data_IF_221617369720
#
_entry.id   IF_221617369720
#
_cell.length_a   1.000
_cell.length_b   1.000
_cell.length_c   1.000
_cell.angle_alpha   90.00
_cell.angle_beta   90.00
_cell.angle_gamma   90.00
#
_symmetry.space_group_name_H-M   'P 1'
#
loop_
_entity.id
_entity.type
_entity.pdbx_description
1 polymer ?
#
# COMPACT_ATOMS: atom_id res chain seq x y z
N UNK A 1 -38.70 -12.51 16.63
CA UNK A 1 -37.49 -12.93 16.98
C UNK A 1 -36.25 -11.90 16.76
N UNK A 2 -35.73 -10.85 17.80
CA UNK A 2 -34.75 -10.08 17.81
C UNK A 2 -33.84 -11.25 16.80
N UNK A 3 -33.39 -10.12 16.20
CA UNK A 3 -32.05 -9.84 15.58
C UNK A 3 -30.80 -9.80 16.32
N UNK A 4 -30.18 -10.37 16.10
CA UNK A 4 -28.79 -10.65 17.06
C UNK A 4 -27.54 -9.91 16.10
N UNK A 5 -27.34 -8.61 16.67
CA UNK A 5 -26.39 -7.88 16.01
C UNK A 5 -25.57 -8.10 16.68
N UNK A 6 -24.71 -8.88 15.44
CA UNK A 6 -23.31 -9.18 15.34
C UNK A 6 -22.27 -8.14 15.98
N UNK A 7 -22.07 -8.12 17.45
CA UNK A 7 -20.72 -6.71 17.79
C UNK A 7 -19.80 -7.41 16.95
N UNK A 8 -19.33 -6.18 16.58
CA UNK A 8 -17.95 -5.98 15.53
C UNK A 8 -17.12 -6.39 16.66
N UNK A 9 -16.14 -7.44 16.88
CA UNK A 9 -15.30 -7.49 17.98
C UNK A 9 -13.80 -6.46 17.03
N UNK A 10 -13.33 -5.60 17.60
CA UNK A 10 -12.41 -4.45 16.75
C UNK A 10 -11.39 -5.31 17.23
N UNK A 11 -10.72 -6.05 15.91
CA UNK A 11 -9.24 -6.57 15.68
C UNK A 11 -8.45 -5.27 16.50
N UNK A 12 -7.62 -5.97 17.34
CA UNK A 12 -6.09 -5.39 18.34
C UNK A 12 -5.33 -5.79 16.71
N UNK A 13 -4.84 -4.79 16.12
CA UNK A 13 -3.51 -4.59 15.58
C UNK A 13 -2.27 -4.59 16.39
N UNK A 14 -2.22 -5.75 16.78
CA UNK A 14 -1.07 -6.08 17.96
C UNK A 14 0.66 -6.05 17.16
N UNK A 15 1.38 -5.17 17.54
CA UNK A 15 2.43 -4.45 16.84
C UNK A 15 2.69 -3.38 15.60
N UNK A 16 1.47 -3.03 15.25
CA UNK A 16 1.47 -1.83 14.90
C UNK A 16 1.18 -0.38 15.49
N UNK A 17 1.95 -0.57 16.89
CA UNK A 17 2.02 0.89 17.73
C UNK A 17 2.90 2.26 17.34
N UNK A 18 3.98 1.56 16.94
CA UNK A 18 5.40 2.94 16.52
C UNK A 18 6.33 2.04 15.17
N UNK A 19 5.96 3.31 14.11
CA UNK A 19 6.35 2.92 12.73
C UNK A 19 6.60 4.01 12.13
N UNK A 20 7.74 3.70 10.95
CA UNK A 20 8.45 4.87 10.48
C UNK A 20 7.91 4.50 9.12
N UNK A 21 7.68 5.59 8.17
CA UNK A 21 6.66 5.62 6.67
C UNK A 21 8.55 5.79 5.80
N UNK A 22 8.68 4.94 5.08
CA UNK A 22 9.80 4.34 4.06
C UNK A 22 9.36 5.61 2.40
N UNK A 23 9.07 6.62 3.12
CA UNK A 23 8.82 7.43 1.99
C UNK A 23 10.20 7.87 0.73
N UNK A 24 9.28 8.43 -0.39
CA UNK A 24 10.28 9.05 -0.96
C UNK A 24 11.14 7.38 -1.86
N UNK A 25 11.09 6.03 -1.45
CA UNK A 25 11.60 5.35 -2.44
C UNK A 25 10.76 4.66 -3.14
N UNK A 26 9.73 4.17 -3.59
CA UNK A 26 9.28 3.39 -4.49
C UNK A 26 7.46 4.34 -4.55
N UNK A 27 7.60 5.53 -3.85
CA UNK A 27 6.49 6.73 -3.77
C UNK A 27 7.19 7.86 -4.01
N UNK A 28 6.52 8.70 -4.18
CA UNK A 28 6.87 9.99 -4.28
C UNK A 28 8.72 10.35 -4.50
N UNK A 29 8.71 9.45 -5.78
CA UNK A 29 10.05 9.56 -5.92
C UNK A 29 11.00 11.65 -6.60
N UNK A 30 9.86 12.23 -7.31
CA UNK A 30 10.10 12.99 -7.85
C UNK A 30 10.13 12.65 -9.44
N UNK A 31 11.89 12.88 -9.51
CA UNK A 31 11.86 12.80 -11.22
C UNK A 31 12.83 10.94 -11.14
N UNK A 32 13.09 10.78 -10.19
CA UNK A 32 13.67 9.06 -9.83
C UNK A 32 13.04 7.74 -10.04
N UNK A 33 12.01 7.58 -10.46
CA UNK A 33 11.14 6.53 -10.53
C UNK A 33 11.98 6.17 -11.98
N UNK A 34 13.09 5.17 -11.36
CA UNK A 34 14.10 3.95 -11.85
C UNK A 34 14.95 3.04 -11.18
N UNK A 35 15.28 2.25 -11.77
CA UNK A 35 15.82 1.22 -10.90
C UNK A 35 17.14 1.08 -9.95
N UNK A 36 18.00 2.31 -10.36
CA UNK A 36 19.23 2.88 -9.78
C UNK A 36 18.38 3.01 -8.31
N UNK A 37 17.68 4.27 -8.44
CA UNK A 37 17.05 4.52 -6.87
C UNK A 37 16.37 3.43 -6.12
N UNK A 38 15.51 2.54 -7.11
CA UNK A 38 14.74 2.08 -6.31
C UNK A 38 15.88 0.80 -5.32
N UNK A 39 16.73 0.53 -6.05
CA UNK A 39 17.89 -0.36 -5.44
C UNK A 39 18.73 0.21 -4.44
N UNK A 40 18.96 1.09 -4.10
CA UNK A 40 20.08 1.99 -3.37
C UNK A 40 18.92 2.82 -2.66
N UNK A 41 18.10 3.38 -2.47
CA UNK A 41 17.36 4.75 -1.91
C UNK A 41 16.99 3.58 -0.54
N UNK A 42 16.32 2.72 -0.17
CA UNK A 42 16.11 1.80 0.79
C UNK A 42 16.80 -0.05 0.98
N UNK A 43 17.49 0.15 1.80
CA UNK A 43 18.33 -1.03 1.88
C UNK A 43 17.77 -1.76 3.02
N UNK A 44 17.97 -3.30 3.38
CA UNK A 44 17.99 -4.05 4.50
C UNK A 44 18.72 -3.45 5.52
N UNK A 45 19.58 -3.03 4.95
CA UNK A 45 20.33 -2.48 6.41
C UNK A 45 19.71 -1.13 6.92
N UNK A 46 19.21 -0.35 6.20
CA UNK A 46 18.16 0.65 6.72
C UNK A 46 16.92 -0.21 7.31
N UNK A 47 16.39 -1.25 7.17
CA UNK A 47 15.07 -1.77 8.25
C UNK A 47 16.02 -2.43 9.37
N UNK A 48 17.27 -3.02 9.20
CA UNK A 48 18.29 -3.24 10.51
C UNK A 48 17.56 -2.07 11.55
N UNK A 49 18.58 -1.09 10.67
CA UNK A 49 18.93 0.13 11.57
C UNK A 49 17.38 0.66 12.40
N UNK A 50 15.90 0.79 11.68
CA UNK A 50 14.47 0.60 12.32
C UNK A 50 14.33 -0.25 13.10
N UNK A 51 14.93 -1.54 13.16
CA UNK A 51 14.68 -2.64 14.17
C UNK A 51 15.21 -2.02 15.39
N UNK A 52 16.44 -1.65 15.43
CA UNK A 52 17.35 -1.21 16.69
C UNK A 52 16.77 0.27 17.20
N UNK A 53 16.13 0.85 16.44
CA UNK A 53 15.31 2.02 16.86
C UNK A 53 14.12 1.59 18.36
N UNK A 54 13.79 0.38 18.51
CA UNK A 54 12.92 0.09 19.07
C UNK A 54 11.16 0.58 18.69
N UNK A 55 11.24 0.43 17.08
CA UNK A 55 9.90 0.40 15.99
C UNK A 55 9.56 -1.20 16.46
N UNK A 56 8.38 -0.87 15.65
CA UNK A 56 7.80 -2.45 15.86
C UNK A 56 6.82 -2.54 14.22
N UNK A 57 6.89 -1.92 13.28
CA UNK A 57 6.53 -1.71 11.69
C UNK A 57 7.05 -0.50 11.21
N UNK A 58 6.90 -0.86 9.60
CA UNK A 58 7.20 0.54 8.87
C UNK A 58 5.81 0.14 8.05
N UNK A 59 5.59 1.63 7.70
CA UNK A 59 4.54 1.97 6.39
C UNK A 59 5.33 2.32 5.08
N UNK A 60 5.24 1.41 4.05
CA UNK A 60 5.83 1.26 2.50
C UNK A 60 4.35 2.19 1.29
N UNK A 61 4.96 3.32 1.25
CA UNK A 61 4.14 3.61 0.16
C UNK A 61 4.63 3.00 -0.84
N UNK A 62 3.78 2.55 -1.51
CA UNK A 62 3.77 2.19 -3.34
C UNK A 62 2.72 2.92 -4.34
N UNK A 63 3.68 3.89 -5.15
CA UNK A 63 2.66 4.26 -6.36
C UNK A 63 2.51 3.18 -7.51
N UNK A 64 1.21 3.45 -8.02
CA UNK A 64 0.75 2.33 -8.50
C UNK A 64 1.66 1.94 -10.06
N UNK A 65 2.56 3.17 -10.93
CA UNK A 65 3.16 2.83 -12.00
C UNK A 65 4.68 2.06 -11.39
N UNK A 66 4.65 1.79 -10.38
CA UNK A 66 6.30 0.79 -10.21
C UNK A 66 5.65 -0.84 -9.96
N UNK A 67 4.40 -0.80 -9.74
CA UNK A 67 3.77 -2.24 -9.93
C UNK A 67 2.63 -2.69 -11.34
N UNK A 68 2.31 -1.75 -11.61
CA UNK A 68 1.45 -1.84 -12.66
C UNK A 68 1.69 -0.86 -13.59
N UNK A 69 1.02 -1.07 -14.59
CA UNK A 69 1.00 -0.51 -15.60
C UNK A 69 -0.11 0.29 -16.12
N UNK A 70 -0.29 1.36 -16.78
CA UNK A 70 -1.28 2.08 -17.40
C UNK A 70 -2.61 1.54 -17.83
N UNK A 71 -2.31 -0.01 -18.38
CA UNK A 71 -2.68 -0.89 -19.04
C UNK A 71 -3.57 -1.93 -18.10
N UNK A 72 -2.91 -1.76 -17.02
CA UNK A 72 -3.87 -2.82 -15.72
C UNK A 72 -2.27 -3.94 -15.64
N UNK A 73 -1.75 -4.48 -16.51
CA UNK A 73 -0.55 -5.21 -16.60
C UNK A 73 0.24 -4.98 -15.20
N UNK A 74 0.55 -6.17 -14.42
CA UNK A 74 1.35 -6.22 -13.22
C UNK A 74 2.94 -6.40 -13.34
N UNK A 75 3.41 -5.35 -12.79
CA UNK A 75 5.01 -5.21 -13.35
C UNK A 75 6.07 -5.85 -12.23
N UNK A 76 6.33 -7.06 -12.43
CA UNK A 76 6.68 -7.98 -11.44
C UNK A 76 8.15 -7.79 -11.22
N UNK A 77 8.79 -6.95 -11.36
CA UNK A 77 10.07 -6.17 -11.44
C UNK A 77 9.71 -5.42 -9.81
N UNK A 78 8.50 -4.78 -9.99
CA UNK A 78 8.16 -3.50 -9.39
C UNK A 78 7.68 -4.42 -8.15
N UNK A 79 6.62 -5.66 -7.82
CA UNK A 79 6.79 -6.44 -7.03
C UNK A 79 7.64 -6.86 -6.34
N UNK A 80 8.79 -7.11 -7.27
CA UNK A 80 9.76 -7.48 -6.26
C UNK A 80 11.05 -6.57 -5.33
N UNK A 81 10.65 -5.46 -5.16
CA UNK A 81 10.92 -4.53 -4.30
C UNK A 81 9.82 -4.58 -3.14
N UNK A 82 8.44 -5.01 -3.38
CA UNK A 82 7.55 -5.11 -1.84
C UNK A 82 8.40 -6.57 -1.42
N UNK A 83 8.33 -7.60 -1.79
CA UNK A 83 8.41 -8.88 -1.57
C UNK A 83 9.90 -8.45 -0.81
N UNK A 84 11.14 -8.04 -1.55
CA UNK A 84 12.22 -7.93 -0.65
C UNK A 84 12.18 -7.02 0.80
N UNK A 85 11.47 -5.52 0.88
CA UNK A 85 10.75 -4.94 1.81
C UNK A 85 10.59 -6.32 3.19
N UNK A 86 9.46 -7.05 2.54
CA UNK A 86 8.87 -7.76 3.34
C UNK A 86 9.86 -8.67 3.69
N UNK A 87 10.69 -9.42 2.85
CA UNK A 87 11.38 -10.36 3.63
C UNK A 87 12.34 -9.58 4.74
N UNK A 88 13.01 -8.35 4.61
CA UNK A 88 13.80 -7.73 5.31
C UNK A 88 13.29 -7.52 6.63
N UNK A 89 11.71 -6.87 6.89
CA UNK A 89 11.16 -6.80 7.48
C UNK A 89 10.96 -8.25 8.46
N UNK A 90 10.79 -9.47 8.26
CA UNK A 90 10.43 -10.51 8.91
C UNK A 90 11.67 -10.79 9.56
N UNK A 91 12.75 -10.54 8.46
CA UNK A 91 14.22 -11.14 9.18
C UNK A 91 14.24 -10.31 10.43
N UNK A 92 13.81 -9.23 10.22
CA UNK A 92 14.38 -8.52 11.46
C UNK A 92 13.50 -7.70 12.68
N UNK A 93 12.54 -8.23 12.58
CA UNK A 93 11.09 -9.00 13.42
C UNK A 93 10.05 -7.39 13.34
N UNK A 94 10.10 -6.91 12.14
CA UNK A 94 9.56 -5.68 12.22
C UNK A 94 7.78 -6.42 10.95
N UNK A 95 6.89 -5.28 11.22
CA UNK A 95 5.44 -5.60 10.66
C UNK A 95 5.40 -4.34 9.90
N UNK A 96 4.88 -4.66 8.72
CA UNK A 96 4.70 -3.76 7.28
C UNK A 96 3.01 -3.04 6.88
N UNK A 97 3.39 -2.07 6.44
CA UNK A 97 2.05 -1.43 5.91
C UNK A 97 2.16 -1.30 4.87
N UNK A 98 1.70 -1.80 3.45
CA UNK A 98 2.02 -1.73 2.54
C UNK A 98 0.51 -1.06 2.04
N UNK A 99 0.70 0.42 1.59
CA UNK A 99 -0.28 1.58 1.31
C UNK A 99 -0.04 1.95 -0.36
N UNK A 100 -0.93 1.77 -1.00
CA UNK A 100 -1.31 2.27 -2.58
C UNK A 100 -1.18 3.78 -1.90
N UNK A 101 -0.38 4.24 -2.57
CA UNK A 101 0.08 5.69 -1.97
C UNK A 101 -0.72 6.56 -3.54
N UNK A 102 -0.86 5.95 -4.92
CA UNK A 102 -1.36 6.72 -5.78
C UNK A 102 -1.59 5.66 -6.55
N UNK A 103 -3.02 5.44 -7.09
CA UNK A 103 -3.53 4.64 -8.48
C UNK A 103 -3.64 5.48 -9.69
N UNK A 104 -3.81 4.88 -10.85
CA UNK A 104 -4.41 5.31 -11.95
C UNK A 104 -5.24 5.90 -11.97
N UNK A 105 -5.35 7.36 -12.39
CA UNK A 105 -6.04 8.11 -12.27
C UNK A 105 -6.48 8.71 -11.20
N UNK A 106 -5.82 8.74 -10.06
CA UNK A 106 -5.98 9.40 -8.82
C UNK A 106 -4.98 9.26 -7.81
N UNK A 107 -4.32 11.03 -7.67
CA UNK A 107 -3.35 11.74 -7.20
C UNK A 107 -3.78 12.07 -6.01
N UNK A 108 -3.51 12.27 -4.60
CA UNK A 108 -4.06 12.96 -3.89
C UNK A 108 -3.94 14.05 -3.59
N UNK A 109 -2.82 14.84 -4.22
CA UNK A 109 -2.08 16.38 -4.44
C UNK A 109 -2.55 16.95 -5.39
N UNK A 110 -3.02 16.11 -5.95
CA UNK A 110 -3.60 16.94 -7.34
C UNK A 110 -5.07 16.86 -7.69
N UNK A 111 -5.60 18.00 -7.61
CA UNK A 111 -6.83 17.93 -8.31
C UNK A 111 -7.77 17.59 -9.79
N UNK A 112 -6.75 17.41 -10.37
CA UNK A 112 -7.07 17.45 -11.66
C UNK A 112 -7.07 16.04 -12.31
N UNK A 113 -6.32 15.35 -11.06
CA UNK A 113 -5.99 13.95 -11.23
C UNK A 113 -7.05 13.15 -10.88
N UNK A 114 -8.16 12.97 -10.85
CA UNK A 114 -9.49 12.90 -10.70
C UNK A 114 -9.98 11.77 -10.84
N UNK A 115 -10.05 11.03 -12.06
CA UNK A 115 -10.61 10.39 -12.76
C UNK A 115 -11.46 8.97 -12.46
N UNK A 116 -10.32 8.45 -11.82
CA UNK A 116 -10.45 7.32 -10.64
C UNK A 116 -11.86 6.78 -10.47
N UNK A 117 -12.33 7.64 -9.49
CA UNK A 117 -13.91 7.66 -9.46
C UNK A 117 -15.42 7.48 -10.07
N UNK A 118 -14.84 8.10 -11.46
CA UNK A 118 -15.81 8.13 -12.57
C UNK A 118 -15.69 7.23 -13.52
N UNK A 119 -14.22 6.26 -13.98
CA UNK A 119 -13.83 5.43 -14.65
C UNK A 119 -13.57 3.81 -14.16
N UNK A 120 -14.99 2.87 -14.51
CA UNK A 120 -15.22 1.59 -14.28
C UNK A 120 -13.88 0.64 -14.77
N UNK A 121 -13.08 1.21 -15.66
CA UNK A 121 -11.93 0.53 -15.62
C UNK A 121 -10.90 0.85 -14.71
N UNK A 122 -10.73 1.59 -14.94
CA UNK A 122 -9.38 2.27 -13.56
C UNK A 122 -10.02 1.83 -12.16
N UNK A 123 -11.12 1.70 -11.91
CA UNK A 123 -11.39 0.54 -10.39
C UNK A 123 -11.28 -0.54 -11.00
N UNK A 124 -11.11 -1.48 -11.98
CA UNK A 124 -11.47 -3.07 -11.97
C UNK A 124 -9.93 -3.22 -12.10
N UNK A 125 -9.21 -2.36 -12.40
CA UNK A 125 -7.52 -2.08 -12.36
C UNK A 125 -7.28 -2.31 -10.79
N UNK A 126 -7.61 -1.49 -10.08
CA UNK A 126 -7.58 -0.90 -8.79
C UNK A 126 -7.62 -2.20 -7.70
N UNK A 127 -8.76 -2.51 -8.38
CA UNK A 127 -9.18 -3.89 -7.88
C UNK A 127 -7.99 -5.56 -7.89
N UNK A 128 -8.20 -5.51 -9.41
CA UNK A 128 -7.16 -6.58 -9.96
C UNK A 128 -5.42 -6.49 -9.44
N UNK A 129 -5.21 -5.02 -9.10
CA UNK A 129 -3.77 -5.07 -7.84
C UNK A 129 -4.21 -5.07 -7.08
N UNK A 130 -4.92 -5.31 -5.99
CA UNK A 130 -5.53 -5.28 -4.74
C UNK A 130 -5.47 -6.83 -4.58
N UNK A 131 -5.85 -7.47 -5.39
CA UNK A 131 -6.23 -9.01 -5.48
C UNK A 131 -4.79 -10.17 -6.00
N UNK A 132 -4.20 -9.58 -6.67
CA UNK A 132 -3.13 -10.05 -6.43
C UNK A 132 -1.68 -9.79 -5.22
N UNK A 133 -2.11 -8.23 -4.73
CA UNK A 133 -1.16 -8.33 -3.66
C UNK A 133 -1.79 -8.88 -2.52
N UNK A 134 -3.18 -9.14 -2.30
CA UNK A 134 -3.71 -9.79 -1.22
C UNK A 134 -3.55 -11.64 -1.47
N UNK A 135 -3.26 -11.91 -2.82
CA UNK A 135 -2.73 -13.35 -3.19
C UNK A 135 -1.73 -13.91 -2.67
N UNK A 136 -0.44 -12.94 -2.70
CA UNK A 136 1.13 -13.05 -2.14
C UNK A 136 1.04 -12.75 -0.98
N UNK A 137 0.12 -12.22 0.02
CA UNK A 137 0.60 -11.47 1.18
C UNK A 137 -0.95 -11.34 2.41
N UNK A 138 -1.64 -12.01 1.46
CA UNK A 138 -2.99 -11.84 2.83
C UNK A 138 -3.24 -13.10 3.58
N UNK A 139 -2.25 -14.02 4.15
CA UNK A 139 -2.30 -14.63 4.67
C UNK A 139 -1.34 -14.33 5.83
N UNK A 140 -0.88 -13.44 6.05
CA UNK A 140 0.39 -12.79 6.45
C UNK A 140 0.11 -11.98 7.68
N UNK A 141 0.25 -12.40 8.82
CA UNK A 141 -0.62 -11.44 9.86
C UNK A 141 0.31 -10.57 10.44
N UNK A 142 1.54 -10.38 9.94
CA UNK A 142 2.54 -9.15 9.61
C UNK A 142 2.51 -8.39 8.82
N UNK A 143 1.92 -8.38 8.25
CA UNK A 143 1.11 -7.47 6.93
C UNK A 143 -0.18 -6.85 6.94
N UNK A 144 -0.14 -5.34 7.08
CA UNK A 144 -1.40 -4.91 6.91
C UNK A 144 -1.52 -3.92 5.58
N UNK A 145 -2.58 -3.62 5.15
CA UNK A 145 -2.70 -2.93 4.26
C UNK A 145 -3.75 -1.69 3.73
N UNK A 146 -2.96 -0.55 3.51
CA UNK A 146 -3.84 0.56 3.25
C UNK A 146 -4.47 0.63 1.82
N UNK A 147 -5.24 0.50 1.70
CA UNK A 147 -5.96 0.78 0.09
C UNK A 147 -5.71 1.50 -0.50
N UNK A 148 -5.87 2.89 -0.82
CA UNK A 148 -5.44 3.86 -1.17
C UNK A 148 -4.98 5.38 0.01
N UNK A 149 -4.03 5.96 -0.38
CA UNK A 149 -3.60 7.15 0.51
C UNK A 149 -4.90 8.47 0.19
N UNK A 150 -5.44 8.50 1.07
CA UNK A 150 -5.71 10.29 1.34
C UNK A 150 -6.86 10.28 0.46
N UNK A 151 -8.42 9.30 0.41
CA UNK A 151 -9.56 10.13 -0.06
C UNK A 151 -9.85 11.23 0.77
N UNK A 152 -9.71 12.44 0.04
CA UNK A 152 -10.33 13.64 1.32
C UNK A 152 -11.57 14.18 0.46
N UNK A 153 -11.91 13.68 -0.57
CA UNK A 153 -13.55 14.84 -0.91
C UNK A 153 -14.14 13.70 -0.49
N UNK A 154 -15.27 14.77 0.02
CA UNK A 154 -16.72 14.00 0.49
C UNK A 154 -17.68 13.79 -0.84
N UNK A 155 -17.01 13.89 -2.29
CA UNK A 155 -17.71 13.62 -3.56
C UNK A 155 -17.56 12.22 -4.01
N UNK A 156 -16.30 11.93 -3.03
CA UNK A 156 -15.86 10.30 -3.29
C UNK A 156 -16.79 9.60 -2.81
N UNK A 157 -17.16 9.60 -1.40
CA UNK A 157 -17.66 8.73 -0.74
C UNK A 157 -18.38 7.82 -1.00
N UNK A 158 -19.25 7.65 -1.86
CA UNK A 158 -20.35 6.96 -2.36
C UNK A 158 -19.21 6.15 -3.00
N UNK A 159 -18.37 6.43 -4.22
CA UNK A 159 -18.11 5.37 -5.01
C UNK A 159 -16.97 5.18 -4.43
N UNK A 160 -16.49 5.49 -3.37
CA UNK A 160 -15.14 5.08 -2.60
C UNK A 160 -15.49 3.86 -1.71
N UNK A 161 -16.91 4.31 -0.97
CA UNK A 161 -17.68 2.47 -0.34
C UNK A 161 -17.83 1.40 -1.30
N UNK A 162 -18.29 2.05 -2.62
CA UNK A 162 -18.54 0.67 -3.41
C UNK A 162 -17.38 -0.27 -3.93
N UNK A 163 -16.06 0.76 -4.11
CA UNK A 163 -15.23 0.32 -4.41
C UNK A 163 -14.59 -0.38 -3.16
N UNK A 164 -14.39 -0.26 -1.97
CA UNK A 164 -13.57 -0.23 -0.90
C UNK A 164 -14.40 -1.87 -0.37
N UNK A 165 -15.69 -2.28 -0.80
CA UNK A 165 -16.63 -3.43 -0.05
C UNK A 165 -16.09 -4.68 -0.72
#
# INVERSE_FOLDING_TARGET
MPKRTRRKTMRNFDGFYKGIDLGGWISQCGTKYNDEHYSTFITEKDIEKIATMGLDHVRMPVDYNVIQTDDGEIIESGMAYIESCVGWCKKHGLNIVIDLHKTCGYIFDDPSYCGFFGNEKLQDQFVYLWQEIARRYGNDSHIAFELLNEVTSADFTDSWNKIAS
#
